data_IF_417338522861
#
_entry.id   IF_417338522861
#
_cell.length_a   1.000
_cell.length_b   1.000
_cell.length_c   1.000
_cell.angle_alpha   90.00
_cell.angle_beta   90.00
_cell.angle_gamma   90.00
#
_symmetry.space_group_name_H-M   'P 1'
#
loop_
_entity.id
_entity.type
_entity.pdbx_description
1 polymer ?
#
# COMPACT_ATOMS: atom_id res chain seq x y z
N UNK A 1 21.33 -13.76 -95.42
CA UNK A 1 22.48 -13.82 -95.90
C UNK A 1 23.97 -13.41 -94.62
N UNK A 2 24.22 -14.37 -93.76
CA UNK A 2 25.24 -14.25 -93.06
C UNK A 2 25.69 -12.40 -91.95
N UNK A 3 26.08 -12.62 -90.67
CA UNK A 3 26.84 -13.45 -90.02
C UNK A 3 26.92 -12.58 -88.62
N UNK A 4 27.22 -13.44 -87.57
CA UNK A 4 27.39 -12.81 -86.07
C UNK A 4 27.71 -11.88 -85.18
N UNK A 5 27.64 -11.20 -84.46
CA UNK A 5 29.01 -11.08 -83.09
C UNK A 5 27.85 -10.31 -82.05
N UNK A 6 27.61 -10.90 -80.83
CA UNK A 6 28.28 -10.65 -79.72
C UNK A 6 27.88 -9.44 -78.76
N UNK A 7 27.70 -10.11 -77.40
CA UNK A 7 28.39 -9.62 -76.36
C UNK A 7 27.37 -7.82 -75.71
N UNK A 8 26.68 -7.54 -74.39
CA UNK A 8 27.66 -7.81 -73.68
C UNK A 8 26.23 -7.47 -72.35
N UNK A 9 26.16 -8.27 -71.35
CA UNK A 9 24.72 -7.72 -70.09
C UNK A 9 25.94 -6.61 -69.29
N UNK A 10 25.44 -5.90 -69.00
CA UNK A 10 25.11 -4.61 -67.86
C UNK A 10 24.40 -5.24 -66.48
N UNK A 11 24.72 -5.60 -65.46
CA UNK A 11 24.37 -5.20 -63.99
C UNK A 11 24.19 -4.23 -63.80
N UNK A 12 22.48 -3.61 -63.48
CA UNK A 12 22.40 -2.80 -63.22
C UNK A 12 22.66 -2.25 -61.64
N UNK A 13 23.72 -1.48 -60.88
CA UNK A 13 24.28 -1.59 -59.27
C UNK A 13 22.56 0.10 -59.38
N UNK A 14 22.05 -0.70 -58.54
CA UNK A 14 21.11 0.49 -57.67
C UNK A 14 21.91 0.83 -56.47
N UNK A 15 22.01 1.89 -56.16
CA UNK A 15 22.66 2.42 -54.84
C UNK A 15 21.69 2.79 -53.71
N UNK A 16 21.65 1.90 -52.80
CA UNK A 16 20.63 1.81 -51.80
C UNK A 16 21.77 2.42 -50.65
N UNK A 17 21.48 3.47 -50.19
CA UNK A 17 22.01 4.78 -49.16
C UNK A 17 21.82 3.43 -48.06
N UNK A 18 23.07 3.00 -47.31
CA UNK A 18 23.36 2.89 -46.17
C UNK A 18 23.35 3.59 -45.26
N UNK A 19 22.00 4.02 -44.33
CA UNK A 19 22.32 5.06 -43.44
C UNK A 19 23.05 4.55 -42.08
N UNK A 20 24.08 4.45 -41.85
CA UNK A 20 24.59 4.35 -40.57
C UNK A 20 23.54 4.80 -39.56
N UNK A 21 22.99 3.51 -38.71
CA UNK A 21 22.12 3.43 -37.34
C UNK A 21 23.18 3.24 -36.87
N UNK A 22 24.09 4.44 -36.40
CA UNK A 22 25.12 4.79 -35.24
C UNK A 22 23.99 4.51 -33.89
N UNK A 23 23.56 3.22 -33.58
CA UNK A 23 23.17 2.87 -32.27
C UNK A 23 23.53 3.11 -31.19
N UNK A 24 22.93 4.16 -30.35
CA UNK A 24 23.73 4.65 -29.12
C UNK A 24 23.82 3.61 -28.58
N UNK A 25 24.77 2.68 -27.75
CA UNK A 25 24.54 2.18 -26.84
C UNK A 25 25.37 2.46 -25.61
N UNK A 26 23.99 2.47 -25.08
CA UNK A 26 23.97 3.19 -23.71
C UNK A 26 22.81 3.51 -23.28
N UNK A 27 21.60 2.98 -23.34
CA UNK A 27 20.41 3.63 -22.77
C UNK A 27 19.93 1.97 -21.89
N UNK A 28 20.57 0.83 -21.86
CA UNK A 28 20.34 0.16 -20.60
C UNK A 28 20.80 0.79 -19.47
N UNK A 29 20.79 1.97 -19.15
CA UNK A 29 20.69 2.40 -17.78
C UNK A 29 20.06 1.75 -16.77
N UNK A 30 20.92 0.68 -15.80
CA UNK A 30 20.35 -0.13 -14.81
C UNK A 30 19.43 -0.15 -14.22
N UNK A 31 17.91 -0.62 -14.37
CA UNK A 31 17.35 -0.98 -13.59
C UNK A 31 17.68 -1.50 -12.43
N UNK A 32 18.36 -0.39 -11.32
CA UNK A 32 18.30 -0.36 -9.91
C UNK A 32 17.40 -1.20 -9.29
N UNK A 33 17.74 -2.70 -8.99
CA UNK A 33 16.69 -3.10 -8.12
C UNK A 33 15.97 -2.46 -6.84
N UNK A 34 15.48 -1.53 -7.13
CA UNK A 34 15.24 -0.67 -5.92
C UNK A 34 14.50 -1.78 -4.96
N UNK A 35 15.23 -1.87 -3.69
CA UNK A 35 14.58 -2.62 -2.33
C UNK A 35 13.19 -2.52 -2.12
N UNK A 36 13.08 -1.30 -2.23
CA UNK A 36 11.71 -0.79 -2.45
C UNK A 36 10.40 -0.50 -3.51
N UNK A 37 9.44 -0.47 -3.39
CA UNK A 37 8.17 0.00 -4.54
C UNK A 37 8.90 1.36 -4.17
N UNK A 38 8.45 1.52 -5.65
CA UNK A 38 8.07 3.83 -5.99
C UNK A 38 8.02 4.34 -4.85
N UNK A 39 6.77 4.20 -4.57
CA UNK A 39 5.83 5.03 -3.77
C UNK A 39 6.66 4.53 -2.16
N UNK A 40 7.47 4.28 -2.25
CA UNK A 40 8.22 4.38 -0.80
C UNK A 40 8.98 5.35 -0.31
N UNK A 41 9.75 5.94 -1.71
CA UNK A 41 10.53 7.01 -1.49
C UNK A 41 11.63 6.38 -1.39
N UNK A 42 12.38 7.36 -0.55
CA UNK A 42 13.70 7.24 0.38
C UNK A 42 13.70 6.24 1.41
N UNK A 43 12.19 6.26 2.16
CA UNK A 43 11.80 5.45 2.95
C UNK A 43 11.98 3.54 2.78
N UNK A 44 12.28 3.09 4.22
CA UNK A 44 12.25 1.93 4.65
C UNK A 44 10.82 1.71 4.34
N UNK A 45 10.15 0.37 3.64
CA UNK A 45 8.47 -0.37 3.65
C UNK A 45 9.04 -1.75 3.98
N UNK A 46 7.53 -1.91 4.56
CA UNK A 46 7.51 -3.53 5.13
C UNK A 46 7.58 -4.11 3.48
N UNK A 47 7.70 -5.57 3.68
CA UNK A 47 8.56 -6.25 2.41
C UNK A 47 6.97 -7.03 1.89
N UNK A 48 6.56 -7.07 0.77
CA UNK A 48 5.23 -7.99 1.12
C UNK A 48 5.80 -8.67 -0.37
N UNK A 49 4.87 -9.70 -1.18
CA UNK A 49 4.58 -10.70 -2.29
C UNK A 49 3.19 -9.92 -3.10
N UNK A 50 3.54 -9.75 -4.23
CA UNK A 50 1.79 -9.81 -5.04
C UNK A 50 1.84 -11.15 -5.11
N UNK A 51 0.40 -11.88 -4.79
CA UNK A 51 0.41 -12.71 -5.02
C UNK A 51 -0.97 -13.43 -6.19
N UNK A 52 -1.63 -12.18 -6.49
CA UNK A 52 -2.82 -12.21 -7.19
C UNK A 52 -3.14 -10.63 -7.35
N UNK A 53 -3.61 -10.28 -9.05
CA UNK A 53 -3.35 -8.90 -9.35
C UNK A 53 -5.18 -8.88 -9.79
N UNK A 54 -5.88 -8.43 -9.60
CA UNK A 54 -7.37 -8.28 -10.16
C UNK A 54 -7.87 -6.92 -11.01
N UNK A 55 -8.81 -6.28 -11.43
CA UNK A 55 -9.18 -5.25 -12.62
C UNK A 55 -8.95 -3.98 -11.71
N UNK A 56 -9.12 -3.92 -9.84
CA UNK A 56 -9.02 -2.78 -9.19
C UNK A 56 -8.09 -3.11 -7.75
N UNK A 57 -7.55 -4.23 -7.73
CA UNK A 57 -7.50 -4.49 -6.41
C UNK A 57 -5.90 -5.42 -6.74
N UNK A 58 -4.58 -5.08 -5.93
CA UNK A 58 -3.41 -6.25 -5.80
C UNK A 58 -4.00 -6.77 -4.19
N UNK A 59 -3.65 -8.35 -4.56
CA UNK A 59 -3.34 -9.26 -3.55
C UNK A 59 -1.94 -9.69 -3.09
N UNK A 60 -1.48 -8.76 -1.71
CA UNK A 60 -0.54 -8.72 -1.14
C UNK A 60 -0.06 -9.45 -0.02
N UNK A 61 0.78 -10.20 0.01
CA UNK A 61 1.21 -10.56 1.53
C UNK A 61 2.35 -10.65 1.94
N UNK A 62 2.22 -9.68 3.68
CA UNK A 62 3.03 -8.91 3.77
C UNK A 62 3.99 -10.25 5.00
N UNK A 63 5.19 -10.02 5.27
CA UNK A 63 6.10 -10.61 6.17
C UNK A 63 5.77 -9.89 7.71
N UNK A 64 6.08 -11.22 8.65
CA UNK A 64 5.91 -10.57 9.82
C UNK A 64 6.70 -8.98 10.17
N UNK A 65 5.90 -8.14 10.80
CA UNK A 65 7.17 -6.98 10.84
C UNK A 65 6.36 -6.51 12.45
N UNK A 66 7.16 -5.47 12.77
CA UNK A 66 7.06 -4.96 14.30
C UNK A 66 6.84 -3.32 13.96
N UNK A 67 5.90 -2.41 14.97
CA UNK A 67 5.14 -1.51 14.50
C UNK A 67 4.88 -0.87 15.82
N UNK A 68 5.23 0.37 15.90
CA UNK A 68 4.83 1.70 17.12
C UNK A 68 3.53 2.03 17.06
N UNK A 69 3.00 2.01 17.94
CA UNK A 69 0.95 1.83 17.74
C UNK A 69 0.49 2.68 18.87
N UNK A 70 0.09 3.74 18.31
CA UNK A 70 -1.12 4.43 19.03
C UNK A 70 -2.50 4.10 18.82
N UNK A 71 -3.87 4.71 19.67
CA UNK A 71 -5.19 4.02 19.41
C UNK A 71 -5.80 5.75 20.14
N UNK A 72 -7.20 5.52 19.89
CA UNK A 72 -8.14 6.49 20.33
C UNK A 72 -9.50 5.97 20.05
N UNK A 73 -10.39 6.60 20.49
CA UNK A 73 -11.95 6.01 20.50
C UNK A 73 -12.36 7.05 20.17
N UNK A 74 -13.16 7.35 19.20
CA UNK A 74 -14.09 7.67 18.86
C UNK A 74 -15.67 7.84 18.27
N UNK A 75 -16.37 8.72 18.91
CA UNK A 75 -18.25 8.59 18.31
C UNK A 75 -17.87 8.20 16.99
N UNK A 76 -18.99 7.56 16.73
CA UNK A 76 -19.01 7.27 14.84
C UNK A 76 -19.16 8.14 14.33
N UNK A 77 -20.67 9.39 14.92
CA UNK A 77 -20.58 10.51 14.25
C UNK A 77 -19.58 11.72 13.95
N UNK A 78 -18.81 11.67 15.18
CA UNK A 78 -17.00 12.40 15.06
C UNK A 78 -15.93 12.26 13.90
N UNK A 79 -15.50 12.97 13.56
CA UNK A 79 -14.12 12.85 12.74
C UNK A 79 -13.18 13.30 13.67
N UNK A 80 -11.88 12.38 13.83
CA UNK A 80 -10.77 12.98 14.46
C UNK A 80 -9.57 12.90 13.58
N UNK A 81 -8.80 13.95 13.80
CA UNK A 81 -7.61 14.43 13.04
C UNK A 81 -6.47 12.93 13.55
N UNK A 82 -5.41 12.91 12.34
CA UNK A 82 -4.86 11.85 12.59
C UNK A 82 -3.42 12.63 13.14
N UNK A 83 -3.65 14.06 13.14
CA UNK A 83 -2.48 15.17 13.76
C UNK A 83 -2.10 14.38 15.29
N UNK A 84 -2.66 14.37 16.27
CA UNK A 84 -2.06 14.29 17.49
C UNK A 84 -1.62 12.76 17.68
N UNK A 85 -2.38 12.13 16.85
CA UNK A 85 -1.94 10.04 16.68
C UNK A 85 -0.43 10.48 16.01
N UNK A 86 -0.23 11.20 14.92
CA UNK A 86 1.23 10.92 14.17
C UNK A 86 1.96 11.85 14.80
N UNK A 87 1.81 13.14 15.92
CA UNK A 87 2.63 14.01 16.65
C UNK A 87 3.37 12.71 18.15
N UNK A 88 1.99 12.14 18.56
CA UNK A 88 2.49 10.75 19.61
C UNK A 88 3.45 10.36 19.23
N UNK A 89 3.42 9.29 18.25
CA UNK A 89 4.35 8.27 17.49
C UNK A 89 5.47 9.13 16.80
N UNK A 90 5.62 10.49 16.62
CA UNK A 90 6.96 10.93 16.38
C UNK A 90 7.67 10.91 17.26
N UNK A 91 7.55 11.47 18.25
CA UNK A 91 7.87 12.44 19.18
C UNK A 91 8.50 10.31 19.95
N UNK A 92 8.16 9.69 20.16
CA UNK A 92 8.61 8.38 20.20
C UNK A 92 9.72 7.91 19.09
N UNK A 93 9.33 7.81 17.89
CA UNK A 93 11.18 7.73 17.57
C UNK A 93 12.03 8.83 17.09
N UNK A 94 11.69 10.05 17.70
CA UNK A 94 12.68 10.92 17.95
C UNK A 94 13.44 11.34 19.16
N UNK A 95 13.21 10.00 19.76
CA UNK A 95 13.84 9.68 20.93
C UNK A 95 12.88 10.00 22.12
N UNK A 96 11.96 10.71 22.25
CA UNK A 96 10.79 10.46 23.58
C UNK A 96 10.61 8.85 23.95
N UNK A 97 11.68 8.15 24.43
CA UNK A 97 11.65 7.15 24.61
C UNK A 97 12.91 6.76 25.59
N UNK A 98 12.98 5.61 26.57
CA UNK A 98 13.78 5.43 27.77
C UNK A 98 15.03 5.38 27.61
N UNK A 99 15.65 5.16 26.25
CA UNK A 99 16.90 5.59 25.87
C UNK A 99 17.30 6.81 25.24
N UNK A 100 16.42 7.70 24.55
CA UNK A 100 16.82 8.82 23.92
C UNK A 100 17.58 8.37 22.62
N UNK A 101 16.88 7.15 22.19
CA UNK A 101 17.70 6.96 20.92
C UNK A 101 16.53 7.22 19.27
N UNK A 102 16.98 7.80 18.78
CA UNK A 102 16.26 7.84 17.43
C UNK A 102 16.34 6.60 16.50
N UNK A 103 14.56 6.32 15.91
CA UNK A 103 14.34 5.56 15.48
C UNK A 103 14.13 5.79 13.74
N UNK A 104 14.86 5.66 12.91
CA UNK A 104 14.39 5.94 11.45
C UNK A 104 13.29 5.98 10.97
N UNK A 105 12.23 7.27 10.54
CA UNK A 105 11.02 7.53 9.98
C UNK A 105 10.78 6.32 8.60
N UNK A 106 9.78 6.04 8.54
CA UNK A 106 9.41 4.67 7.15
C UNK A 106 8.10 5.37 6.73
N UNK A 107 7.91 4.80 6.01
CA UNK A 107 6.12 4.11 4.79
C UNK A 107 6.08 3.06 5.49
N UNK A 108 4.42 2.71 4.98
CA UNK A 108 3.77 3.77 5.14
C UNK A 108 3.49 3.82 6.92
N UNK A 109 2.82 5.10 6.89
CA UNK A 109 1.68 5.18 8.16
C UNK A 109 0.77 4.26 8.11
N UNK A 110 0.46 3.46 8.97
CA UNK A 110 -1.05 2.54 8.81
C UNK A 110 -2.17 3.12 9.91
N UNK A 111 -3.10 3.18 9.59
CA UNK A 111 -4.21 3.49 10.07
C UNK A 111 -5.45 2.71 10.28
N UNK A 112 -5.45 1.64 11.31
CA UNK A 112 -6.28 0.62 11.36
C UNK A 112 -7.60 0.76 11.98
N UNK A 113 -9.08 0.78 11.46
CA UNK A 113 -10.39 1.20 11.86
C UNK A 113 -10.86 -0.42 12.09
N UNK A 114 -11.32 -0.44 13.43
CA UNK A 114 -12.16 -1.51 13.67
C UNK A 114 -13.53 -1.01 13.47
N UNK A 115 -14.43 -1.67 12.74
CA UNK A 115 -15.69 -1.28 12.92
C UNK A 115 -16.77 -2.08 13.37
N UNK A 116 -17.71 -0.97 14.46
CA UNK A 116 -18.62 -1.69 15.34
C UNK A 116 -19.73 -2.21 14.66
N UNK A 117 -20.58 -3.01 15.09
CA UNK A 117 -22.07 -3.21 14.04
C UNK A 117 -23.32 -2.39 15.20
N UNK A 118 -22.71 -1.55 15.77
CA UNK A 118 -23.59 -0.51 17.04
C UNK A 118 -22.86 0.70 16.38
N UNK A 119 -23.94 1.40 15.90
CA UNK A 119 -24.45 2.87 15.66
C UNK A 119 -23.78 3.66 16.62
N UNK A 120 -24.21 3.51 17.84
CA UNK A 120 -23.89 4.35 19.16
C UNK A 120 -22.62 4.02 19.77
N UNK A 121 -21.43 2.95 19.34
CA UNK A 121 -20.07 2.80 19.76
C UNK A 121 -19.59 3.57 18.93
N UNK A 122 -18.28 3.40 19.69
CA UNK A 122 -17.15 4.37 19.21
C UNK A 122 -15.97 3.74 18.36
N UNK A 123 -15.60 4.33 16.79
CA UNK A 123 -14.60 3.55 16.54
C UNK A 123 -13.38 3.82 17.19
N UNK A 124 -12.81 2.35 17.24
CA UNK A 124 -10.93 2.19 17.85
C UNK A 124 -10.27 2.64 16.78
N UNK A 125 -9.67 3.49 16.75
CA UNK A 125 -8.90 3.97 15.43
C UNK A 125 -6.99 4.10 16.09
N UNK A 126 -6.55 3.43 15.25
CA UNK A 126 -5.33 2.95 15.72
C UNK A 126 -4.47 4.10 14.83
N UNK A 127 -2.91 4.05 14.83
CA UNK A 127 -1.84 4.40 13.98
C UNK A 127 -1.32 3.71 14.13
N UNK A 128 -0.13 3.10 13.06
CA UNK A 128 1.05 2.46 13.41
C UNK A 128 2.00 2.78 12.45
N UNK A 129 3.53 3.41 13.00
CA UNK A 129 4.28 3.20 12.12
C UNK A 129 5.38 2.67 12.30
N UNK A 130 5.65 2.05 10.57
CA UNK A 130 6.55 0.61 10.72
C UNK A 130 8.02 0.43 11.08
N UNK A 131 8.82 -0.39 12.26
CA UNK A 131 9.86 -0.21 12.78
C UNK A 131 10.78 -1.26 11.80
N UNK A 132 11.76 -0.73 10.99
CA UNK A 132 12.06 -1.87 10.12
C UNK A 132 13.14 -2.67 10.76
N UNK A 133 13.32 -3.74 10.06
CA UNK A 133 14.41 -4.57 10.78
C UNK A 133 15.65 -4.45 11.07
N UNK A 134 16.50 -4.03 12.31
CA UNK A 134 17.42 -3.04 12.59
C UNK A 134 18.44 -4.26 13.91
N UNK A 135 19.68 -3.89 13.89
CA UNK A 135 20.39 -4.30 14.52
C UNK A 135 20.02 -3.42 15.71
N UNK A 136 19.17 -2.75 16.25
CA UNK A 136 19.05 -1.75 17.37
C UNK A 136 18.15 -2.42 18.29
N UNK A 137 18.65 -2.25 19.39
CA UNK A 137 17.47 -2.49 20.66
C UNK A 137 16.24 -1.38 20.70
N UNK A 138 15.25 -1.89 20.38
CA UNK A 138 13.47 -1.09 20.08
C UNK A 138 13.78 -0.33 21.50
N UNK A 139 13.91 0.95 21.99
CA UNK A 139 13.82 1.84 23.17
C UNK A 139 12.46 1.37 23.59
N UNK A 140 11.72 1.30 24.59
CA UNK A 140 10.52 1.19 25.38
C UNK A 140 10.12 2.41 25.04
N UNK A 141 8.93 2.89 24.89
CA UNK A 141 8.05 4.32 24.84
C UNK A 141 7.92 4.57 26.53
N UNK A 142 8.19 5.75 26.40
CA UNK A 142 8.08 6.34 27.95
C UNK A 142 6.21 6.81 28.24
N UNK A 143 5.95 6.80 27.14
CA UNK A 143 4.09 7.18 27.20
C UNK A 143 3.24 6.30 27.02
N UNK A 144 2.27 5.59 28.11
CA UNK A 144 1.41 4.68 28.07
C UNK A 144 1.06 4.66 26.86
N UNK A 145 0.62 5.47 26.18
CA UNK A 145 -0.53 5.82 25.06
C UNK A 145 0.11 4.70 23.69
N UNK A 146 1.92 4.82 23.70
CA UNK A 146 2.18 3.70 22.61
C UNK A 146 2.61 2.81 22.99
N UNK A 147 2.52 1.93 22.19
CA UNK A 147 2.52 0.09 22.48
C UNK A 147 3.18 -0.28 20.92
N UNK A 148 4.30 -0.97 21.14
CA UNK A 148 4.65 -1.92 20.29
C UNK A 148 3.91 -2.97 19.79
N UNK A 149 3.58 -3.48 18.73
CA UNK A 149 3.08 -4.20 18.32
C UNK A 149 3.77 -5.22 17.26
N UNK A 150 3.73 -6.31 17.17
CA UNK A 150 4.26 -7.50 16.36
C UNK A 150 2.69 -7.92 15.33
N UNK A 151 2.90 -7.43 14.19
CA UNK A 151 1.95 -7.98 12.53
C UNK A 151 2.55 -9.36 12.78
N UNK A 152 2.03 -10.61 12.71
CA UNK A 152 2.11 -12.07 11.68
C UNK A 152 2.27 -11.66 10.48
N UNK A 153 2.39 -12.51 9.82
CA UNK A 153 2.53 -12.67 8.23
C UNK A 153 1.36 -12.32 8.02
N UNK A 154 0.90 -11.76 7.41
CA UNK A 154 -0.87 -11.08 6.74
C UNK A 154 -1.11 -11.25 5.07
N UNK A 155 -2.23 -11.68 4.84
CA UNK A 155 -2.63 -10.97 3.26
C UNK A 155 -3.29 -9.80 3.59
N UNK A 156 -3.36 -9.10 2.45
CA UNK A 156 -4.31 -7.73 2.51
C UNK A 156 -4.73 -8.11 1.01
N UNK A 157 -6.36 -7.22 0.61
CA UNK A 157 -6.45 -6.81 -0.23
C UNK A 157 -5.79 -5.87 -0.48
N UNK A 158 -5.34 -4.62 -2.06
CA UNK A 158 -5.22 -3.47 -1.87
C UNK A 158 -5.74 -2.70 -3.02
N UNK A 159 -6.39 -1.71 -2.68
CA UNK A 159 -6.52 -0.81 -3.71
C UNK A 159 -5.74 0.94 -3.55
N UNK A 160 -5.22 0.90 -4.92
CA UNK A 160 -4.38 2.17 -4.89
C UNK A 160 -5.36 3.30 -5.03
N UNK A 161 -5.36 5.26 -4.39
CA UNK A 161 -6.09 5.79 -4.57
C UNK A 161 -5.14 7.20 -4.69
N UNK A 162 -5.45 8.21 -4.98
CA UNK A 162 -5.08 9.41 -4.54
C UNK A 162 -5.86 10.40 -4.02
N UNK A 163 -5.55 11.67 -3.56
CA UNK A 163 -5.89 12.62 -2.47
C UNK A 163 -5.19 12.77 -1.64
N UNK A 164 -5.87 13.87 -0.79
CA UNK A 164 -5.28 13.97 0.88
C UNK A 164 -6.08 13.60 1.91
N UNK A 165 -5.55 12.83 3.03
CA UNK A 165 -6.14 12.07 3.64
C UNK A 165 -5.91 12.31 5.46
N UNK A 166 -6.78 13.09 6.22
CA UNK A 166 -6.64 13.91 7.06
C UNK A 166 -7.20 13.32 8.57
N UNK A 167 -8.53 12.20 8.48
CA UNK A 167 -8.92 11.44 9.02
C UNK A 167 -9.74 10.34 8.30
N UNK A 168 -10.66 10.06 9.73
CA UNK A 168 -11.76 8.80 9.07
C UNK A 168 -12.75 9.75 8.15
N UNK A 169 -13.13 9.51 7.26
CA UNK A 169 -13.91 10.57 6.36
C UNK A 169 -15.29 9.88 5.07
N UNK A 170 -15.58 9.95 4.44
CA UNK A 170 -16.49 9.63 3.73
C UNK A 170 -15.79 9.42 1.85
N UNK A 171 -14.71 10.09 1.96
CA UNK A 171 -13.52 9.63 1.11
C UNK A 171 -13.09 7.99 1.05
N UNK A 172 -12.11 8.06 2.25
CA UNK A 172 -11.96 6.60 2.91
C UNK A 172 -12.89 5.54 2.57
N UNK A 173 -13.87 5.74 3.48
CA UNK A 173 -15.06 4.55 3.16
C UNK A 173 -15.55 4.48 1.52
N UNK A 174 -15.78 5.62 0.54
CA UNK A 174 -15.85 5.11 -0.60
C UNK A 174 -14.39 4.34 -1.30
N UNK A 175 -13.54 4.66 -0.87
CA UNK A 175 -12.66 3.77 -1.48
C UNK A 175 -12.33 2.47 -0.52
N UNK A 176 -12.85 2.18 0.35
CA UNK A 176 -13.05 0.86 0.70
C UNK A 176 -14.09 0.13 0.30
N UNK A 177 -15.27 0.64 0.09
CA UNK A 177 -16.31 0.50 -0.65
C UNK A 177 -15.78 -0.37 -2.39
N UNK A 178 -15.27 0.98 -3.26
CA UNK A 178 -15.01 0.39 -4.36
C UNK A 178 -14.21 -1.21 -4.57
N UNK A 179 -12.95 -1.24 -3.36
CA UNK A 179 -12.07 -2.14 -2.96
C UNK A 179 -13.17 -3.72 -3.14
N UNK A 180 -13.98 -3.55 -1.60
CA UNK A 180 -14.96 -4.70 -1.46
C UNK A 180 -16.07 -5.19 -2.69
N UNK A 181 -16.25 -3.87 -3.61
CA UNK A 181 -16.70 -4.56 -4.76
C UNK A 181 -16.21 -5.59 -5.85
N UNK A 182 -15.25 -4.88 -6.02
CA UNK A 182 -14.31 -5.37 -6.63
C UNK A 182 -13.92 -6.57 -6.46
N UNK A 183 -13.61 -6.87 -5.07
CA UNK A 183 -13.50 -8.51 -4.68
C UNK A 183 -14.92 -8.72 -4.14
N UNK A 184 -15.87 -8.59 -4.19
CA UNK A 184 -17.11 -9.32 -4.47
C UNK A 184 -17.57 -10.01 -6.18
N UNK A 185 -17.44 -8.84 -6.69
CA UNK A 185 -17.57 -9.21 -8.47
C UNK A 185 -16.03 -10.64 -8.26
N UNK A 186 -15.12 -10.57 -8.35
CA UNK A 186 -14.44 -11.40 -8.28
C UNK A 186 -14.23 -12.93 -7.31
N UNK A 187 -15.14 -12.99 -6.41
CA UNK A 187 -15.53 -14.15 -5.88
C UNK A 187 -14.50 -14.04 -4.13
N UNK A 188 -13.88 -13.25 -4.07
CA UNK A 188 -12.75 -13.15 -3.11
C UNK A 188 -13.55 -12.79 -1.44
N UNK A 189 -13.05 -13.48 -0.45
CA UNK A 189 -13.36 -13.22 0.85
C UNK A 189 -12.06 -12.57 1.74
N UNK A 190 -12.77 -11.99 2.23
CA UNK A 190 -12.03 -10.74 3.09
C UNK A 190 -13.04 -10.04 4.32
N UNK A 191 -12.11 -10.03 4.97
CA UNK A 191 -12.65 -9.03 6.65
C UNK A 191 -13.85 -7.96 5.89
N UNK A 192 -14.45 -8.44 6.55
CA UNK A 192 -15.65 -7.13 5.90
C UNK A 192 -15.49 -5.84 7.38
N UNK A 193 -14.77 -6.34 8.58
CA UNK A 193 -14.58 -5.61 9.69
C UNK A 193 -13.29 -4.62 9.26
N UNK A 194 -12.82 -5.04 8.43
CA UNK A 194 -11.66 -4.67 8.62
C UNK A 194 -11.68 -3.04 7.25
N UNK A 195 -10.94 -2.26 7.97
CA UNK A 195 -10.59 -0.79 7.22
C UNK A 195 -9.08 -0.14 7.75
N UNK A 196 -8.28 -0.33 6.33
CA UNK A 196 -6.37 -0.17 6.96
C UNK A 196 -6.65 0.63 5.71
N UNK A 197 -6.08 2.05 5.71
CA UNK A 197 -5.20 2.90 5.62
C UNK A 197 -3.93 2.86 5.04
N UNK A 198 -3.42 3.01 4.43
CA UNK A 198 -1.88 3.06 4.13
C UNK A 198 -1.29 4.77 3.81
N UNK A 199 -0.53 5.94 4.26
CA UNK A 199 -0.10 6.68 3.78
C UNK A 199 1.33 6.87 3.67
N UNK A 200 1.68 7.01 2.66
CA UNK A 200 3.29 7.03 2.39
C UNK A 200 3.95 8.46 2.18
N UNK A 201 3.21 9.18 1.85
CA UNK A 201 3.59 11.08 1.81
C UNK A 201 3.98 11.52 2.90
N UNK A 202 4.78 12.66 2.19
CA UNK A 202 4.89 13.33 3.85
C UNK A 202 3.62 14.24 3.80
N UNK A 203 2.86 15.06 4.99
CA UNK A 203 2.03 15.68 5.39
C UNK A 203 1.99 16.87 4.37
N UNK A 204 3.23 17.61 3.92
CA UNK A 204 3.05 18.05 3.31
C UNK A 204 2.87 18.71 1.65
N UNK A 205 3.31 16.76 1.47
CA UNK A 205 2.82 16.93 0.06
C UNK A 205 1.51 16.75 -0.67
N UNK A 206 1.38 17.73 -1.51
CA UNK A 206 -0.55 18.16 -1.65
C UNK A 206 -0.82 17.61 -2.88
N UNK A 207 0.02 17.28 -3.79
CA UNK A 207 -0.80 16.60 -5.24
C UNK A 207 0.41 15.16 -5.62
N UNK A 208 -0.43 14.67 -6.45
CA UNK A 208 0.12 13.04 -6.78
C UNK A 208 0.50 12.44 -5.72
N UNK A 209 -0.57 12.15 -4.38
CA UNK A 209 -0.13 11.19 -3.25
C UNK A 209 -0.41 9.77 -3.44
N UNK A 210 0.38 8.93 -3.03
CA UNK A 210 -0.06 7.34 -3.27
C UNK A 210 -0.65 6.71 -2.11
N UNK A 211 -1.76 6.76 -1.82
CA UNK A 211 -2.36 5.85 -0.73
C UNK A 211 -3.24 4.38 -0.78
N UNK A 212 -3.12 4.08 -0.18
CA UNK A 212 -3.87 2.79 -0.10
C UNK A 212 -4.89 2.36 0.71
N UNK A 213 -5.74 2.26 0.56
CA UNK A 213 -7.32 0.94 1.21
C UNK A 213 -7.13 -0.51 1.05
N UNK A 214 -7.10 -1.12 1.83
CA UNK A 214 -6.79 -2.46 2.44
C UNK A 214 -7.48 -3.10 3.72
N UNK A 215 -8.33 -4.41 3.24
CA UNK A 215 -8.89 -5.24 3.99
C UNK A 215 -8.15 -6.73 3.69
N UNK A 216 -8.09 -7.44 5.27
CA UNK A 216 -7.28 -8.56 5.22
C UNK A 216 -8.42 -9.52 4.48
N UNK A 217 -7.11 -10.49 4.05
CA UNK A 217 -7.60 -11.77 2.94
C UNK A 217 -8.08 -12.82 4.61
N UNK A 218 -9.63 -12.90 4.18
CA UNK A 218 -10.01 -13.99 5.72
C UNK A 218 -9.56 -15.54 5.05
N UNK A 219 -8.80 -16.24 6.43
CA UNK A 219 -8.15 -17.52 5.90
C UNK A 219 -9.32 -18.45 4.78
N UNK A 220 -9.29 -18.82 4.08
CA UNK A 220 -10.20 -20.31 3.73
C UNK A 220 -10.42 -20.96 4.88
N UNK A 221 -11.87 -20.78 5.22
CA UNK A 221 -11.93 -22.30 6.12
C UNK A 221 -12.07 -23.19 5.47
N UNK A 222 -11.52 -23.99 6.20
CA UNK A 222 -11.73 -25.37 5.86
C UNK A 222 -13.15 -25.82 5.90
N UNK A 223 -13.37 -26.25 4.87
CA UNK A 223 -14.95 -26.78 4.42
C UNK A 223 -15.43 -27.22 5.97
N UNK A 224 -16.41 -27.03 6.85
CA UNK A 224 -17.39 -27.36 7.28
C UNK A 224 -18.46 -26.73 7.55
N UNK A 225 -19.38 -27.41 7.20
CA UNK A 225 -20.70 -26.83 6.29
C UNK A 225 -21.38 -25.89 8.00
N UNK A 226 -21.84 -25.01 7.69
CA UNK A 226 -23.07 -24.23 8.36
C UNK A 226 -23.69 -22.74 7.52
N UNK A 227 -24.95 -22.82 7.45
CA UNK A 227 -25.86 -21.76 7.72
C UNK A 227 -25.58 -20.52 7.16
N UNK A 228 -26.09 -19.93 5.80
CA UNK A 228 -26.16 -18.80 6.02
C UNK A 228 -27.03 -17.72 6.86
N UNK A 229 -26.35 -17.22 8.13
CA UNK A 229 -26.81 -16.20 8.48
C UNK A 229 -26.38 -14.94 7.96
N UNK A 230 -27.62 -13.83 7.08
CA UNK A 230 -27.14 -12.65 6.94
C UNK A 230 -26.33 -11.71 8.20
N UNK A 231 -25.45 -11.92 7.57
CA UNK A 231 -24.58 -10.72 8.92
C UNK A 231 -24.94 -9.37 8.52
N UNK A 232 -24.95 -8.55 10.09
CA UNK A 232 -25.46 -7.50 10.12
C UNK A 232 -24.64 -5.90 9.30
N UNK A 233 -24.95 -5.16 8.78
CA UNK A 233 -24.39 -4.12 7.90
C UNK A 233 -23.46 -3.12 8.81
N UNK A 234 -22.25 -3.20 8.54
CA UNK A 234 -21.47 -2.56 8.99
C UNK A 234 -21.80 -1.11 8.77
N UNK A 235 -21.73 0.14 9.44
CA UNK A 235 -22.80 1.84 9.04
C UNK A 235 -21.43 2.25 8.80
N UNK A 236 -20.74 2.36 7.66
CA UNK A 236 -19.50 3.63 7.60
C UNK A 236 -20.65 4.83 6.84
N UNK A 237 -22.08 4.49 6.52
CA UNK A 237 -22.28 5.97 5.67
C UNK A 237 -22.37 6.87 6.67
N UNK A 238 -22.59 6.59 7.62
CA UNK A 238 -22.91 7.91 9.12
C UNK A 238 -21.65 8.45 8.98
N UNK A 239 -20.37 8.13 9.10
CA UNK A 239 -19.06 9.19 9.19
C UNK A 239 -19.12 10.34 8.73
N UNK A 240 -18.74 11.39 9.68
CA UNK A 240 -18.97 12.48 9.32
C UNK A 240 -18.09 13.18 8.17
#
# INVERSE_FOLDING_TARGET
>A
MHIRTSIIIFLGIGLCSAQWMIGVPGLYRSKLLREYPEFCGNLKCPKFNITSIGDDYEERCYEKSMWASTSVQVPHKQSTSFGPMFQSLYKYISGENDQKIEIPMTAPVLITVKMSADKNDFLDIKMHFFIPPTNLTIPKPTADVIKLVNYPKICVYVRVFSGYQTSVNKNLVLQRRKLTEALDKAGRNYNKKDLIYAGYDSPWKIFNRHNEIMVRVEPKESATTGILAKEPSFYLNDVA
#
